data_IF_738369012749
#
_entry.id   IF_738369012749
#
_cell.length_a   1.000
_cell.length_b   1.000
_cell.length_c   1.000
_cell.angle_alpha   90.00
_cell.angle_beta   90.00
_cell.angle_gamma   90.00
#
_symmetry.space_group_name_H-M   'P 1'
#
loop_
_entity.id
_entity.type
_entity.pdbx_description
1 polymer ?
#
# COMPACT_ATOMS: atom_id res chain seq x y z
N UNK A 1 -20.43 2.64 -14.84
CA UNK A 1 -19.66 0.95 -13.89
C UNK A 1 -21.08 -0.15 -13.79
N UNK A 2 -20.59 -0.91 -14.23
CA UNK A 2 -21.61 -2.70 -14.60
C UNK A 2 -21.30 -3.60 -13.39
N UNK A 3 -21.94 -4.77 -13.06
CA UNK A 3 -21.45 -5.17 -12.41
C UNK A 3 -20.24 -6.43 -12.04
N UNK A 4 -19.92 -6.63 -13.65
CA UNK A 4 -19.06 -7.21 -13.97
C UNK A 4 -17.12 -6.25 -13.59
N UNK A 5 -17.37 -5.08 -14.05
CA UNK A 5 -16.75 -4.21 -13.97
C UNK A 5 -16.14 -4.47 -11.92
N UNK A 6 -17.42 -4.09 -11.18
CA UNK A 6 -16.97 -4.31 -9.44
C UNK A 6 -16.42 -5.45 -9.35
N UNK A 7 -16.70 -6.55 -9.99
CA UNK A 7 -15.95 -7.88 -9.51
C UNK A 7 -14.75 -8.09 -10.12
N UNK A 8 -14.22 -7.53 -11.28
CA UNK A 8 -13.08 -7.46 -11.46
C UNK A 8 -12.19 -6.46 -10.69
N UNK A 9 -12.85 -5.26 -10.64
CA UNK A 9 -11.72 -4.32 -9.49
C UNK A 9 -11.77 -4.97 -8.05
N UNK A 10 -12.65 -5.76 -7.81
CA UNK A 10 -12.67 -6.53 -6.30
C UNK A 10 -11.85 -7.20 -6.05
N UNK A 11 -11.71 -7.81 -7.48
CA UNK A 11 -10.81 -9.58 -7.32
C UNK A 11 -9.07 -8.76 -7.41
N UNK A 12 -8.82 -8.21 -8.48
CA UNK A 12 -8.02 -6.97 -8.27
C UNK A 12 -7.48 -6.44 -7.08
N UNK A 13 -8.29 -5.40 -6.57
CA UNK A 13 -7.60 -5.29 -5.48
C UNK A 13 -8.15 -6.16 -4.28
N UNK A 14 -8.34 -7.45 -4.04
CA UNK A 14 -8.21 -8.45 -2.60
C UNK A 14 -7.22 -9.14 -3.44
N UNK A 15 -6.29 -9.12 -4.39
CA UNK A 15 -5.14 -9.95 -4.81
C UNK A 15 -4.14 -9.06 -4.45
N UNK A 16 -4.11 -7.89 -5.08
CA UNK A 16 -2.96 -7.33 -5.23
C UNK A 16 -2.43 -6.09 -4.03
N UNK A 17 -3.38 -5.75 -3.15
CA UNK A 17 -3.47 -5.17 -1.54
C UNK A 17 -2.23 -5.24 -1.02
N UNK A 18 -1.97 -6.63 -0.80
CA UNK A 18 -1.67 -7.63 0.08
C UNK A 18 -0.01 -7.98 -0.40
N UNK A 19 0.04 -7.98 -1.28
CA UNK A 19 1.36 -8.69 -2.03
C UNK A 19 2.31 -7.17 -2.75
N UNK A 20 3.49 -7.05 -2.76
CA UNK A 20 4.38 -6.23 -2.63
C UNK A 20 4.12 -6.47 -4.85
N UNK A 21 3.26 -5.90 -5.27
CA UNK A 21 3.08 -5.30 -6.40
C UNK A 21 2.10 -4.39 -6.76
N UNK A 22 2.06 -3.15 -5.79
CA UNK A 22 1.14 -2.45 -6.05
C UNK A 22 -0.54 -2.67 -6.39
N UNK A 23 -1.31 -2.39 -5.73
CA UNK A 23 -2.98 -2.64 -5.52
C UNK A 23 -3.43 -1.59 -6.65
N UNK A 24 -2.87 -0.15 -6.56
CA UNK A 24 -2.98 1.34 -7.18
C UNK A 24 -2.76 1.21 -8.92
N UNK A 25 -1.75 0.34 -8.64
CA UNK A 25 -1.25 0.57 -10.19
C UNK A 25 -2.04 -0.18 -11.24
N UNK A 26 -2.29 -1.82 -10.62
CA UNK A 26 -3.22 -2.44 -11.02
C UNK A 26 -5.00 -2.34 -11.75
N UNK A 27 -5.20 -1.67 -10.21
CA UNK A 27 -6.51 -0.71 -10.38
C UNK A 27 -6.28 0.41 -11.75
N UNK A 28 -5.77 1.30 -11.74
CA UNK A 28 -5.06 2.49 -12.78
C UNK A 28 -5.22 1.20 -14.31
N UNK A 29 -4.54 0.35 -14.22
CA UNK A 29 -4.49 -0.21 -15.61
C UNK A 29 -5.59 -1.05 -15.96
N UNK A 30 -6.19 -1.49 -15.44
CA UNK A 30 -8.00 -2.52 -15.41
C UNK A 30 -8.72 -1.23 -15.73
N UNK A 31 -9.02 -0.12 -14.97
CA UNK A 31 -10.37 0.52 -15.26
C UNK A 31 -9.62 1.24 -16.14
N UNK A 32 -8.31 1.45 -16.57
CA UNK A 32 -8.04 2.76 -18.36
C UNK A 32 -8.40 1.72 -19.46
N UNK A 33 -8.14 0.12 -19.25
CA UNK A 33 -7.93 -0.88 -20.18
C UNK A 33 -9.50 -1.09 -20.46
N UNK A 34 -10.63 -1.00 -19.50
CA UNK A 34 -12.08 -1.03 -19.69
C UNK A 34 -13.06 0.51 -20.16
N UNK A 35 -12.35 1.62 -20.31
CA UNK A 35 -12.50 2.52 -20.30
C UNK A 35 -13.07 3.37 -19.87
N UNK A 36 -13.00 3.13 -18.16
CA UNK A 36 -13.92 3.59 -17.13
C UNK A 36 -12.83 4.39 -16.29
N UNK A 37 -12.10 4.68 -16.26
CA UNK A 37 -10.73 5.01 -15.50
C UNK A 37 -11.13 6.69 -15.30
N UNK A 38 -11.70 7.46 -16.34
CA UNK A 38 -12.46 8.56 -16.76
C UNK A 38 -13.49 9.39 -15.54
N UNK A 39 -13.76 8.08 -15.23
CA UNK A 39 -14.80 8.64 -14.30
C UNK A 39 -14.95 8.44 -13.38
N UNK A 40 -15.40 10.03 -12.83
CA UNK A 40 -14.92 9.91 -11.07
C UNK A 40 -15.48 9.21 -10.24
N UNK A 41 -16.59 8.37 -10.37
CA UNK A 41 -17.26 7.56 -9.36
C UNK A 41 -16.32 6.49 -9.40
N UNK A 42 -15.41 5.95 -10.57
CA UNK A 42 -14.14 5.02 -10.26
C UNK A 42 -13.51 5.55 -9.43
N UNK A 43 -12.69 6.42 -9.35
CA UNK A 43 -12.11 6.71 -8.84
C UNK A 43 -11.89 6.94 -6.90
N UNK A 44 -13.70 6.83 -6.62
CA UNK A 44 -14.25 7.11 -5.48
C UNK A 44 -14.19 5.34 -5.03
N UNK A 45 -14.69 4.57 -6.14
CA UNK A 45 -15.13 3.43 -5.87
C UNK A 45 -13.55 2.48 -5.49
N UNK A 46 -12.61 2.91 -6.56
CA UNK A 46 -11.01 2.18 -5.93
C UNK A 46 -10.61 2.46 -5.06
N UNK A 47 -11.11 3.60 -3.99
CA UNK A 47 -10.81 4.12 -2.34
C UNK A 47 -11.52 2.85 -1.91
N UNK A 48 -13.09 3.37 -2.08
CA UNK A 48 -13.75 2.21 -1.43
C UNK A 48 -13.85 1.28 -0.88
N UNK A 49 -13.52 0.22 -2.03
CA UNK A 49 -13.24 -1.59 -1.96
C UNK A 49 -11.73 -1.33 -0.75
N UNK A 50 -11.05 -0.90 -0.88
CA UNK A 50 -9.98 -1.09 0.09
C UNK A 50 -10.36 -1.34 1.43
N UNK A 51 -11.85 -0.60 1.70
CA UNK A 51 -12.29 -0.98 2.79
C UNK A 51 -12.41 -2.58 3.38
N UNK A 52 -12.82 -3.34 1.91
CA UNK A 52 -13.01 -4.73 1.86
C UNK A 52 -11.68 -5.37 2.52
N UNK A 53 -10.36 -5.16 1.71
CA UNK A 53 -9.11 -5.66 2.06
C UNK A 53 -8.97 -5.26 3.58
N UNK A 54 -9.00 -4.45 4.07
CA UNK A 54 -8.22 -3.78 5.47
C UNK A 54 -9.41 -4.84 6.56
N UNK A 55 -10.59 -4.89 5.89
CA UNK A 55 -11.62 -6.22 6.83
C UNK A 55 -11.41 -7.20 6.82
N UNK A 56 -10.25 -7.75 5.86
CA UNK A 56 -10.08 -9.23 5.73
C UNK A 56 -9.07 -9.15 6.64
N UNK A 57 -8.00 -8.49 6.98
CA UNK A 57 -7.11 -8.57 7.76
C UNK A 57 -7.34 -8.43 8.97
N UNK A 58 -8.23 -7.24 9.31
CA UNK A 58 -9.00 -7.49 11.00
C UNK A 58 -9.63 -8.53 11.25
N UNK A 59 -10.50 -9.33 10.34
CA UNK A 59 -11.07 -11.06 10.88
C UNK A 59 -9.94 -11.89 10.66
N UNK A 60 -8.97 -11.99 9.57
CA UNK A 60 -7.64 -12.65 9.77
C UNK A 60 -7.31 -12.72 10.73
N UNK A 61 -6.73 -11.71 11.51
CA UNK A 61 -6.02 -11.57 12.52
C UNK A 61 -6.59 -11.01 13.84
N UNK A 62 -7.95 -11.02 13.84
CA UNK A 62 -8.64 -10.32 15.02
C UNK A 62 -8.29 -10.56 16.37
N UNK A 63 -7.66 -11.86 16.66
CA UNK A 63 -7.13 -11.76 18.17
C UNK A 63 -5.43 -11.22 18.15
N UNK A 64 -4.71 -11.23 16.96
CA UNK A 64 -3.77 -10.45 17.30
C UNK A 64 -3.79 -9.01 17.27
N UNK A 65 -5.34 -8.62 16.85
CA UNK A 65 -5.06 -6.61 17.83
C UNK A 65 -4.86 -6.92 18.93
N UNK A 66 -5.11 -7.76 19.86
CA UNK A 66 -5.01 -7.68 21.71
C UNK A 66 -3.85 -7.99 21.99
N UNK A 67 -2.75 -6.63 21.74
CA UNK A 67 -1.17 -6.47 22.26
C UNK A 67 -1.37 -5.35 22.90
N UNK A 68 -0.22 -5.59 23.53
CA UNK A 68 0.59 -4.28 25.01
C UNK A 68 0.52 -2.99 24.23
N UNK A 69 0.26 -2.40 25.34
CA UNK A 69 0.43 -0.44 24.95
C UNK A 69 1.42 -0.35 24.41
N UNK A 70 2.61 -1.11 24.58
CA UNK A 70 3.84 -0.86 24.11
C UNK A 70 3.89 -0.96 22.28
N UNK A 71 3.32 -1.72 21.96
CA UNK A 71 3.12 -2.21 20.95
C UNK A 71 2.36 -1.35 20.14
N UNK A 72 1.11 -0.81 20.18
CA UNK A 72 0.82 0.61 20.00
C UNK A 72 1.62 1.88 19.88
N UNK A 73 2.25 2.05 20.93
CA UNK A 73 3.05 3.25 20.75
C UNK A 73 3.97 2.81 20.32
N UNK A 74 5.01 2.34 19.23
CA UNK A 74 5.69 1.75 18.21
C UNK A 74 4.96 1.70 16.92
N UNK A 75 3.83 1.14 16.97
CA UNK A 75 3.23 1.01 15.90
C UNK A 75 2.57 2.85 15.37
N UNK A 76 2.41 3.69 16.23
CA UNK A 76 2.02 5.53 16.69
C UNK A 76 3.32 6.23 16.00
N UNK A 77 4.80 5.39 16.44
CA UNK A 77 5.77 6.04 16.05
C UNK A 77 6.03 5.46 14.43
N UNK A 78 5.65 4.56 14.23
CA UNK A 78 5.76 4.17 12.71
C UNK A 78 4.89 4.60 11.64
N UNK A 79 4.18 5.41 12.38
CA UNK A 79 2.40 5.43 11.42
C UNK A 79 2.38 7.30 11.14
N UNK A 80 3.73 8.52 12.39
CA UNK A 80 3.84 9.47 12.56
C UNK A 80 4.83 10.03 10.83
N UNK A 81 5.92 9.49 10.14
CA UNK A 81 6.40 10.11 9.04
C UNK A 81 4.95 10.01 8.28
N UNK A 82 4.46 8.83 7.99
CA UNK A 82 3.79 8.85 6.73
C UNK A 82 2.84 9.48 7.41
N UNK A 83 1.97 10.16 8.07
CA UNK A 83 0.68 10.80 8.60
C UNK A 83 1.73 12.29 8.05
N UNK A 84 2.56 12.65 8.49
CA UNK A 84 3.21 14.05 8.72
C UNK A 84 3.28 14.46 6.64
N UNK A 85 4.37 13.53 5.88
CA UNK A 85 4.60 13.95 5.03
C UNK A 85 3.38 13.29 3.72
N UNK A 86 2.27 12.46 3.99
CA UNK A 86 1.12 12.22 3.58
C UNK A 86 0.17 13.63 3.29
N UNK A 87 0.37 14.44 4.81
CA UNK A 87 -0.80 15.67 4.45
C UNK A 87 0.63 16.58 4.11
N UNK A 88 2.11 17.02 4.06
CA UNK A 88 2.61 17.81 3.78
C UNK A 88 2.63 17.38 1.95
N UNK A 89 2.64 16.60 1.45
CA UNK A 89 2.95 16.12 0.05
C UNK A 89 1.56 15.38 -0.74
N UNK A 90 0.62 15.75 -0.40
CA UNK A 90 -0.47 15.16 -0.68
C UNK A 90 -1.20 15.58 -1.98
N UNK A 91 -0.92 17.11 -2.57
CA UNK A 91 -1.34 17.44 -3.83
C UNK A 91 -0.30 17.33 -5.06
N UNK A 92 1.17 16.41 -4.18
CA UNK A 92 2.11 15.91 -5.31
C UNK A 92 1.98 14.88 -5.40
N UNK A 93 1.55 14.06 -4.67
CA UNK A 93 1.00 12.57 -4.76
C UNK A 93 -0.18 12.56 -5.57
N UNK A 94 -1.81 12.87 -5.98
CA UNK A 94 -2.84 12.86 -6.34
C UNK A 94 -1.80 13.50 -7.66
N UNK A 95 -1.11 13.94 -7.96
CA UNK A 95 -0.80 14.12 -9.20
C UNK A 95 0.39 13.48 -9.88
N UNK A 96 1.09 12.74 -9.21
CA UNK A 96 1.65 11.36 -9.67
C UNK A 96 0.53 10.24 -9.72
N UNK A 97 -0.42 9.79 -9.21
CA UNK A 97 -1.42 9.16 -9.05
C UNK A 97 -2.27 9.33 -10.63
N UNK A 98 -2.61 10.62 -11.46
CA UNK A 98 -3.17 10.86 -12.70
C UNK A 98 -2.65 10.11 -13.23
N UNK A 99 -0.86 9.86 -13.53
CA UNK A 99 -0.02 9.57 -14.31
C UNK A 99 0.33 8.40 -14.59
N UNK A 100 -0.58 7.57 -15.39
CA UNK A 100 -0.39 6.20 -15.94
C UNK A 100 0.85 5.98 -16.31
N UNK A 101 1.18 6.59 -16.85
CA UNK A 101 2.87 6.57 -16.95
C UNK A 101 3.72 6.64 -16.06
N UNK A 102 3.46 7.12 -15.06
CA UNK A 102 4.72 7.06 -13.49
C UNK A 102 4.27 6.07 -13.13
N UNK A 103 2.69 5.81 -12.72
CA UNK A 103 2.73 4.20 -12.13
C UNK A 103 3.31 3.31 -13.22
N UNK A 104 3.31 2.88 -13.96
CA UNK A 104 3.65 2.07 -15.24
C UNK A 104 5.70 2.39 -15.38
N UNK A 105 6.33 3.53 -14.92
CA UNK A 105 7.72 3.31 -14.35
C UNK A 105 7.68 2.91 -13.18
N UNK A 106 7.16 3.47 -12.41
CA UNK A 106 7.17 2.81 -10.95
C UNK A 106 6.95 1.48 -10.52
N UNK A 107 6.20 0.59 -11.30
CA UNK A 107 5.80 -0.41 -11.04
C UNK A 107 7.15 -1.05 -11.61
N UNK A 108 7.67 -1.04 -12.79
CA UNK A 108 8.60 -1.14 -13.41
C UNK A 108 9.85 -1.52 -12.59
N UNK A 109 10.20 -0.68 -11.93
CA UNK A 109 11.34 -0.13 -11.05
C UNK A 109 11.36 -1.00 -10.27
N UNK A 110 10.03 -1.12 -9.08
CA UNK A 110 9.69 -1.69 -8.21
C UNK A 110 9.72 -3.29 -8.18
N UNK A 111 9.54 -3.63 -9.41
CA UNK A 111 9.51 -5.38 -10.10
C UNK A 111 11.11 -5.30 -9.89
N UNK A 112 12.06 -4.65 -10.16
CA UNK A 112 13.24 -4.62 -10.58
C UNK A 112 13.36 -5.02 -9.43
N UNK A 113 13.54 -4.25 -8.61
CA UNK A 113 13.99 -3.94 -7.02
C UNK A 113 13.93 -5.19 -6.35
N UNK A 114 12.54 -5.68 -6.51
CA UNK A 114 12.50 -6.63 -5.86
C UNK A 114 13.07 -8.35 -6.34
N UNK A 115 13.26 -8.29 -7.79
CA UNK A 115 14.44 -9.42 -8.08
C UNK A 115 15.64 -9.62 -7.18
N UNK A 116 16.54 -8.48 -6.73
CA UNK A 116 17.19 -8.10 -6.00
C UNK A 116 17.07 -7.84 -4.60
N UNK A 117 16.16 -8.04 -4.02
CA UNK A 117 15.85 -7.57 -2.73
C UNK A 117 16.45 -8.73 -1.22
N UNK A 118 15.87 -9.86 -2.03
CA UNK A 118 16.57 -10.86 -1.19
C UNK A 118 17.81 -10.95 -0.73
N UNK A 119 18.98 -10.56 -2.10
CA UNK A 119 20.60 -11.08 -1.67
C UNK A 119 21.05 -9.17 -0.87
N UNK A 120 19.99 -8.36 -0.98
CA UNK A 120 20.22 -7.00 -0.26
C UNK A 120 19.99 -7.00 1.49
N UNK A 121 19.33 -8.07 2.08
CA UNK A 121 18.82 -8.75 2.90
C UNK A 121 18.89 -9.79 3.98
N UNK A 122 20.00 -10.26 3.59
CA UNK A 122 21.03 -11.57 3.94
C UNK A 122 20.19 -12.15 5.42
N UNK A 123 20.33 -11.25 6.38
CA UNK A 123 20.87 -11.27 8.16
C UNK A 123 19.42 -10.96 8.41
N UNK A 124 18.54 -12.47 9.22
CA UNK A 124 17.67 -11.92 9.99
C UNK A 124 18.34 -11.24 11.42
N UNK A 125 18.00 -9.92 11.87
CA UNK A 125 18.31 -9.31 12.93
C UNK A 125 17.82 -9.55 14.04
N UNK A 126 16.51 -9.38 13.75
CA UNK A 126 15.04 -9.69 14.30
C UNK A 126 14.07 -10.25 14.27
N UNK A 127 14.04 -11.50 15.21
CA UNK A 127 13.15 -12.71 14.81
C UNK A 127 11.61 -12.63 15.56
N UNK A 128 11.47 -12.09 16.36
CA UNK A 128 10.13 -11.37 16.51
C UNK A 128 9.98 -10.08 17.15
N UNK A 129 8.77 -9.58 16.90
CA UNK A 129 7.94 -8.17 16.47
C UNK A 129 8.21 -7.47 18.10
N UNK A 130 8.15 -8.18 19.28
CA UNK A 130 8.63 -7.50 19.97
C UNK A 130 9.88 -6.91 20.58
N UNK A 131 10.81 -7.17 19.69
CA UNK A 131 12.23 -7.53 19.91
C UNK A 131 12.69 -5.75 18.84
N UNK A 132 11.43 -5.63 18.19
CA UNK A 132 11.34 -4.25 17.61
C UNK A 132 12.00 -2.77 18.66
N UNK A 133 12.90 -2.26 17.99
CA UNK A 133 13.57 -0.65 19.12
C UNK A 133 11.99 0.57 18.45
N UNK A 134 11.90 1.44 18.99
CA UNK A 134 11.44 2.63 18.34
C UNK A 134 11.80 2.97 17.67
N UNK A 135 13.41 3.23 17.55
CA UNK A 135 14.44 3.54 16.49
C UNK A 135 14.17 2.70 15.10
N UNK A 136 13.96 1.59 15.28
CA UNK A 136 13.49 0.35 14.25
C UNK A 136 12.05 0.58 13.60
N UNK A 137 11.16 1.40 15.03
CA UNK A 137 9.78 2.00 14.15
C UNK A 137 10.03 3.09 13.48
N UNK A 138 10.52 3.95 13.81
CA UNK A 138 10.66 5.12 13.16
C UNK A 138 11.05 4.99 11.56
N UNK A 139 12.08 4.11 11.66
CA UNK A 139 12.97 3.99 10.59
C UNK A 139 11.73 3.27 9.17
N UNK A 140 11.46 2.33 10.30
CA UNK A 140 10.62 1.55 9.29
C UNK A 140 9.16 2.83 8.97
N UNK A 141 8.64 3.82 9.19
CA UNK A 141 7.68 4.92 8.97
C UNK A 141 8.21 5.44 8.12
N UNK A 142 9.56 5.97 7.52
CA UNK A 142 10.40 6.50 7.09
C UNK A 142 10.14 6.15 5.48
N UNK A 143 10.31 4.61 5.51
CA UNK A 143 10.52 3.40 4.74
C UNK A 143 9.25 3.46 4.05
N UNK A 144 8.26 2.94 4.86
CA UNK A 144 6.37 3.70 3.91
C UNK A 144 6.10 4.76 3.89
N UNK A 145 7.09 6.11 3.77
CA UNK A 145 6.97 7.42 3.21
C UNK A 145 6.97 6.81 1.05
N UNK A 146 8.10 5.93 1.14
CA UNK A 146 8.29 5.86 -0.17
C UNK A 146 7.32 5.15 -0.81
N UNK A 147 6.28 4.07 -0.11
CA UNK A 147 5.47 4.03 -0.50
C UNK A 147 3.98 4.50 -1.12
N UNK A 148 4.40 6.06 -0.22
CA UNK A 148 3.55 7.55 -1.27
C UNK A 148 3.34 7.61 -2.69
N UNK A 149 4.83 6.99 -3.25
CA UNK A 149 5.28 6.87 -4.71
C UNK A 149 4.28 6.07 -4.98
N UNK A 150 3.54 6.17 -6.10
CA UNK A 150 2.49 5.48 -6.94
C UNK A 150 3.07 4.40 -7.35
N UNK A 151 2.37 2.94 -7.54
CA UNK A 151 3.31 2.21 -7.72
C UNK A 151 4.29 1.15 -7.26
N UNK A 152 4.48 2.22 -6.11
CA UNK A 152 5.79 1.76 -5.24
C UNK A 152 4.79 1.04 -4.12
N UNK A 153 4.87 -0.62 -3.79
CA UNK A 153 4.53 -1.31 -2.91
C UNK A 153 5.46 -2.11 -1.77
#
# INVERSE_FOLDING_TARGET
MNIIHVIILAIIEGLTEFLPVSSTGHMIIASSVMGIASDPFIKFFTIAIQFGAILSVVVLYFKRFFQTTRFYLKLLVAFIPAAVFGVLLSDRIDKLLESALTVGITLFIGGIFLLFVDKLFKQHIIDKEEDISFLTALKIGFFQCIAMVPGVS
#
